data_IF_153795734320
#
_entry.id   IF_153795734320
#
_cell.length_a   1.000
_cell.length_b   1.000
_cell.length_c   1.000
_cell.angle_alpha   90.00
_cell.angle_beta   90.00
_cell.angle_gamma   90.00
#
_symmetry.space_group_name_H-M   'P 1'
#
loop_
_entity.id
_entity.type
_entity.pdbx_description
1 polymer ?
#
# COMPACT_ATOMS: atom_id res chain seq x y z
N UNK A 1 -18.21 21.23 -24.64
CA UNK A 1 -19.03 21.26 -26.17
C UNK A 1 -17.68 20.91 -26.47
N UNK A 2 -17.42 19.27 -27.62
CA UNK A 2 -16.65 18.72 -28.65
C UNK A 2 -17.77 17.91 -28.67
N UNK A 3 -18.26 17.71 -29.48
CA UNK A 3 -18.13 17.35 -30.97
C UNK A 3 -18.42 15.60 -30.95
N UNK A 4 -19.56 14.99 -31.21
CA UNK A 4 -19.99 14.27 -32.48
C UNK A 4 -19.39 13.38 -33.06
N UNK A 5 -20.17 11.78 -32.78
CA UNK A 5 -20.34 11.17 -34.28
C UNK A 5 -19.97 10.46 -34.55
N UNK A 6 -19.66 8.85 -34.18
CA UNK A 6 -19.44 7.68 -34.99
C UNK A 6 -20.47 6.64 -34.99
N UNK A 7 -21.16 6.76 -35.81
CA UNK A 7 -21.30 5.68 -37.50
C UNK A 7 -21.69 4.19 -37.37
N UNK A 8 -22.67 3.88 -36.94
CA UNK A 8 -23.44 2.38 -37.04
C UNK A 8 -23.11 1.76 -38.30
N UNK A 9 -22.43 1.44 -38.25
CA UNK A 9 -21.60 0.12 -39.87
C UNK A 9 -23.00 -1.37 -39.16
N UNK A 10 -23.99 -1.46 -39.89
CA UNK A 10 -24.31 -2.50 -40.35
C UNK A 10 -23.82 -3.20 -41.33
N UNK A 11 -23.40 -4.55 -40.99
CA UNK A 11 -23.02 -5.68 -41.44
C UNK A 11 -23.96 -6.65 -41.81
N UNK A 12 -24.48 -6.31 -42.84
CA UNK A 12 -25.34 -7.55 -43.20
C UNK A 12 -24.68 -8.57 -43.52
N UNK A 13 -24.52 -9.94 -42.51
CA UNK A 13 -23.83 -10.95 -43.21
C UNK A 13 -25.16 -11.99 -43.39
N UNK A 14 -24.98 -12.06 -44.94
CA UNK A 14 -25.82 -13.73 -45.74
C UNK A 14 -25.57 -14.75 -44.51
N UNK A 15 -26.85 -15.11 -44.15
CA UNK A 15 -26.67 -16.66 -43.49
C UNK A 15 -27.01 -17.82 -44.15
N UNK A 16 -25.55 -18.26 -44.87
CA UNK A 16 -25.86 -19.53 -45.17
C UNK A 16 -25.94 -20.55 -44.74
N UNK A 17 -27.38 -20.74 -45.18
CA UNK A 17 -27.74 -22.08 -44.88
C UNK A 17 -26.96 -23.78 -45.12
N UNK A 18 -25.39 -24.04 -44.59
CA UNK A 18 -24.87 -24.97 -44.87
C UNK A 18 -25.55 -26.01 -43.92
N UNK A 19 -26.41 -27.61 -44.49
CA UNK A 19 -27.32 -28.57 -44.17
C UNK A 19 -25.88 -28.95 -43.20
N UNK A 20 -26.03 -29.14 -42.17
CA UNK A 20 -25.15 -29.89 -41.57
C UNK A 20 -25.42 -31.38 -40.97
N UNK A 21 -24.57 -32.18 -41.80
CA UNK A 21 -25.09 -33.72 -41.73
C UNK A 21 -23.97 -34.03 -39.98
N UNK A 22 -25.28 -34.26 -39.41
CA UNK A 22 -24.96 -35.29 -38.09
C UNK A 22 -23.81 -36.23 -37.90
N UNK A 23 -22.52 -35.42 -37.54
CA UNK A 23 -21.62 -36.21 -36.95
C UNK A 23 -21.95 -37.59 -36.11
N UNK A 24 -21.43 -38.40 -36.18
CA UNK A 24 -21.54 -39.80 -34.88
C UNK A 24 -21.20 -39.23 -33.75
N UNK A 25 -22.18 -39.67 -32.67
CA UNK A 25 -21.72 -39.11 -31.47
C UNK A 25 -20.90 -39.48 -30.53
N UNK A 26 -19.27 -38.38 -30.54
CA UNK A 26 -18.36 -39.16 -30.16
C UNK A 26 -18.38 -39.39 -28.65
N UNK A 27 -17.58 -40.54 -28.55
CA UNK A 27 -17.74 -41.14 -27.15
C UNK A 27 -17.89 -40.01 -25.98
N UNK A 28 -18.57 -39.75 -25.08
CA UNK A 28 -18.65 -38.56 -24.25
C UNK A 28 -17.34 -39.41 -22.64
N UNK A 29 -16.61 -38.13 -22.65
CA UNK A 29 -16.04 -38.49 -21.54
C UNK A 29 -16.47 -38.02 -20.45
N UNK A 30 -15.95 -38.49 -19.16
CA UNK A 30 -16.43 -38.17 -17.96
C UNK A 30 -16.36 -37.02 -17.39
N UNK A 31 -17.97 -36.48 -17.21
CA UNK A 31 -18.11 -34.65 -17.14
C UNK A 31 -17.31 -34.16 -15.81
N UNK A 32 -16.78 -35.55 -14.82
CA UNK A 32 -16.97 -34.54 -13.59
C UNK A 32 -17.62 -34.82 -12.86
N UNK A 33 -17.41 -34.42 -11.51
CA UNK A 33 -18.29 -34.00 -10.09
C UNK A 33 -18.64 -32.86 -10.28
N UNK A 34 -20.15 -32.05 -9.93
CA UNK A 34 -20.12 -30.96 -9.33
C UNK A 34 -20.36 -30.77 -7.58
N UNK A 35 -19.77 -29.65 -7.34
CA UNK A 35 -20.27 -29.07 -5.92
C UNK A 35 -20.57 -27.75 -5.77
N UNK A 36 -21.33 -27.91 -4.94
CA UNK A 36 -21.48 -26.56 -4.35
C UNK A 36 -20.73 -25.71 -3.62
N UNK A 37 -20.17 -24.53 -4.42
CA UNK A 37 -19.55 -23.69 -3.31
C UNK A 37 -19.94 -22.35 -2.71
N UNK A 38 -20.30 -22.70 -1.84
CA UNK A 38 -20.83 -22.07 -0.24
C UNK A 38 -20.35 -20.79 0.06
N UNK A 39 -18.83 -20.05 -0.36
CA UNK A 39 -17.97 -19.14 -0.04
C UNK A 39 -18.56 -17.64 -0.84
N UNK A 40 -19.55 -17.91 -1.38
CA UNK A 40 -19.85 -16.92 -2.76
C UNK A 40 -19.73 -17.12 -3.94
N UNK A 41 -19.61 -16.24 -4.90
CA UNK A 41 -19.35 -16.05 -6.56
C UNK A 41 -17.78 -16.90 -6.24
N UNK A 42 -18.06 -18.17 -7.10
CA UNK A 42 -16.48 -19.03 -6.98
C UNK A 42 -15.06 -18.19 -8.18
N UNK A 43 -15.99 -17.42 -8.94
CA UNK A 43 -14.57 -16.78 -10.00
C UNK A 43 -13.97 -15.57 -8.92
N UNK A 44 -14.46 -15.19 -7.63
CA UNK A 44 -14.06 -14.06 -6.66
C UNK A 44 -13.34 -15.03 -5.49
N UNK A 45 -14.06 -15.96 -5.29
CA UNK A 45 -13.52 -16.52 -3.58
C UNK A 45 -12.81 -17.90 -3.93
N UNK A 46 -12.81 -18.63 -5.30
CA UNK A 46 -11.94 -19.66 -5.89
C UNK A 46 -10.83 -19.52 -5.56
N UNK A 47 -9.94 -19.96 -5.33
CA UNK A 47 -8.20 -19.81 -5.42
C UNK A 47 -7.53 -20.24 -6.83
N UNK A 48 -8.15 -19.78 -7.70
CA UNK A 48 -7.75 -20.13 -9.25
C UNK A 48 -6.02 -20.93 -9.11
N UNK A 49 -5.14 -19.60 -8.61
CA UNK A 49 -3.65 -20.34 -8.88
C UNK A 49 -3.30 -21.86 -7.99
N UNK A 50 -3.82 -22.27 -6.95
CA UNK A 50 -3.77 -23.71 -6.57
C UNK A 50 -3.49 -24.48 -7.78
N UNK A 51 -4.03 -24.22 -8.66
CA UNK A 51 -3.62 -25.06 -10.29
C UNK A 51 -2.62 -25.48 -10.43
N UNK A 52 -1.76 -24.06 -10.31
CA UNK A 52 -0.14 -23.73 -11.03
C UNK A 52 0.73 -24.77 -11.10
N UNK A 53 1.15 -25.68 -11.14
CA UNK A 53 2.33 -26.29 -10.75
C UNK A 53 3.68 -26.01 -9.98
N UNK A 54 3.57 -24.54 -9.79
CA UNK A 54 4.48 -23.96 -8.80
C UNK A 54 3.92 -24.11 -7.49
N UNK A 55 2.53 -24.41 -7.21
CA UNK A 55 2.14 -24.15 -6.03
C UNK A 55 2.49 -25.15 -4.99
N UNK A 56 2.88 -25.01 -3.62
CA UNK A 56 2.83 -26.66 -2.94
C UNK A 56 1.35 -26.94 -2.48
N UNK A 57 0.38 -26.47 -2.43
CA UNK A 57 -0.75 -26.89 -2.04
C UNK A 57 -2.06 -27.53 -3.63
N UNK A 58 -2.05 -28.74 -3.51
CA UNK A 58 -2.49 -29.70 -4.69
C UNK A 58 -3.88 -29.48 -4.35
N UNK A 59 -4.86 -28.94 -4.91
CA UNK A 59 -6.28 -30.20 -4.58
C UNK A 59 -6.53 -31.31 -5.18
N UNK A 60 -5.25 -31.92 -6.13
CA UNK A 60 -6.03 -33.48 -6.56
C UNK A 60 -6.77 -33.68 -7.42
N UNK A 61 -7.63 -32.39 -7.87
CA UNK A 61 -8.23 -32.50 -8.79
C UNK A 61 -8.26 -31.49 -9.99
N UNK A 62 -8.61 -31.09 -11.16
CA UNK A 62 -8.95 -30.33 -12.34
C UNK A 62 -10.08 -29.58 -12.22
N UNK A 63 -9.93 -28.38 -12.42
CA UNK A 63 -11.68 -27.87 -12.49
C UNK A 63 -11.76 -27.69 -13.30
N UNK A 64 -13.10 -27.80 -14.14
CA UNK A 64 -13.56 -28.15 -15.58
C UNK A 64 -14.63 -26.81 -15.48
N UNK A 65 -15.13 -26.04 -15.13
CA UNK A 65 -16.30 -24.99 -14.99
C UNK A 65 -16.57 -24.66 -13.93
N UNK A 66 -17.06 -23.59 -13.78
CA UNK A 66 -17.70 -22.40 -12.95
C UNK A 66 -19.40 -21.94 -13.13
N UNK A 67 -19.97 -22.14 -12.26
CA UNK A 67 -21.44 -21.68 -12.72
C UNK A 67 -21.60 -20.68 -11.01
N UNK A 68 -21.45 -19.39 -12.50
CA UNK A 68 -21.74 -17.76 -11.38
C UNK A 68 -23.13 -18.30 -10.57
N UNK A 69 -24.25 -18.41 -11.62
CA UNK A 69 -25.42 -18.17 -10.97
C UNK A 69 -25.46 -19.24 -9.67
N UNK A 70 -25.66 -20.82 -10.25
CA UNK A 70 -25.74 -21.12 -9.13
C UNK A 70 -24.41 -21.64 -7.90
N UNK A 71 -23.48 -20.82 -8.34
CA UNK A 71 -22.40 -20.88 -7.12
C UNK A 71 -21.92 -22.41 -7.34
N UNK A 72 -21.78 -23.27 -8.24
CA UNK A 72 -21.48 -24.57 -8.80
C UNK A 72 -20.21 -24.71 -9.02
N UNK A 73 -19.20 -25.43 -8.59
CA UNK A 73 -17.87 -25.98 -9.59
C UNK A 73 -18.28 -27.22 -9.94
N UNK A 74 -17.81 -27.57 -11.11
CA UNK A 74 -17.42 -28.58 -11.79
C UNK A 74 -16.07 -28.79 -11.78
N UNK A 75 -15.63 -30.28 -11.05
CA UNK A 75 -14.28 -30.44 -11.23
C UNK A 75 -13.93 -32.34 -11.58
N UNK A 76 -13.23 -32.46 -12.12
CA UNK A 76 -12.40 -33.85 -12.55
C UNK A 76 -11.05 -34.36 -11.69
N UNK A 77 -11.28 -35.60 -11.35
CA UNK A 77 -10.15 -36.19 -10.84
C UNK A 77 -9.06 -36.20 -11.40
N UNK A 78 -8.04 -36.23 -11.37
CA UNK A 78 -6.89 -36.08 -11.77
C UNK A 78 -6.79 -38.37 -12.07
N UNK A 79 -7.08 -39.06 -11.55
CA UNK A 79 -7.06 -40.25 -11.25
C UNK A 79 -8.81 -40.70 -12.72
N UNK A 80 -9.32 -39.90 -12.68
CA UNK A 80 -10.15 -40.37 -13.77
C UNK A 80 -9.89 -40.74 -14.75
N UNK A 81 -10.85 -42.25 -15.29
CA UNK A 81 -10.66 -43.14 -16.03
C UNK A 81 -10.61 -43.05 -17.73
N UNK A 82 -11.34 -41.44 -18.14
CA UNK A 82 -11.62 -41.58 -19.28
C UNK A 82 -12.40 -42.24 -19.88
N UNK A 83 -12.72 -43.09 -19.62
CA UNK A 83 -13.66 -44.61 -20.35
C UNK A 83 -14.59 -44.23 -20.29
N UNK A 84 -15.10 -44.33 -22.19
CA UNK A 84 -16.50 -44.48 -22.39
C UNK A 84 -17.43 -45.40 -21.29
N UNK A 85 -18.04 -45.08 -20.46
CA UNK A 85 -19.06 -46.32 -19.75
C UNK A 85 -20.21 -46.00 -20.56
N UNK A 86 -20.80 -46.81 -21.29
CA UNK A 86 -21.81 -46.73 -22.35
C UNK A 86 -23.30 -46.75 -21.60
N UNK A 87 -23.56 -46.57 -20.37
CA UNK A 87 -24.52 -46.44 -19.40
C UNK A 87 -25.25 -45.09 -19.14
N UNK A 88 -24.91 -44.26 -19.51
CA UNK A 88 -25.85 -42.89 -19.17
C UNK A 88 -24.67 -41.72 -19.32
N UNK A 89 -24.71 -40.46 -19.83
CA UNK A 89 -24.68 -39.17 -20.62
C UNK A 89 -24.28 -38.25 -19.52
N UNK A 90 -24.27 -38.86 -17.79
CA UNK A 90 -24.57 -37.76 -16.81
C UNK A 90 -23.81 -37.99 -15.72
N UNK A 91 -23.06 -39.39 -15.40
CA UNK A 91 -23.29 -39.65 -14.37
C UNK A 91 -21.62 -39.95 -14.35
N UNK A 92 -20.87 -39.02 -13.13
CA UNK A 92 -19.64 -38.86 -12.42
C UNK A 92 -19.19 -40.18 -12.22
N UNK A 93 -17.50 -40.66 -12.76
CA UNK A 93 -17.37 -42.30 -12.45
C UNK A 93 -16.77 -41.92 -10.68
N UNK A 94 -16.49 -43.24 -10.52
CA UNK A 94 -16.03 -43.09 -8.74
C UNK A 94 -15.59 -42.07 -8.38
N UNK A 95 -14.16 -41.75 -9.14
CA UNK A 95 -12.91 -41.25 -8.83
C UNK A 95 -13.31 -39.86 -8.70
N UNK A 96 -14.40 -39.28 -9.63
CA UNK A 96 -14.67 -37.88 -9.19
C UNK A 96 -15.75 -37.72 -7.98
N UNK A 97 -16.80 -38.63 -8.11
CA UNK A 97 -17.59 -39.21 -6.88
C UNK A 97 -17.01 -38.50 -5.69
N UNK A 98 -15.60 -39.25 -4.85
CA UNK A 98 -15.23 -38.99 -4.04
C UNK A 98 -14.56 -38.07 -3.89
N UNK A 99 -14.70 -36.93 -4.68
CA UNK A 99 -14.25 -35.69 -4.57
C UNK A 99 -14.27 -34.71 -3.81
N UNK A 100 -15.72 -35.18 -2.73
CA UNK A 100 -16.13 -34.10 -2.29
C UNK A 100 -15.35 -33.61 -0.99
N UNK A 101 -14.42 -34.46 -0.31
CA UNK A 101 -13.17 -33.88 0.67
C UNK A 101 -12.21 -33.41 0.33
N UNK A 102 -11.85 -33.53 -1.10
CA UNK A 102 -11.07 -32.70 -1.60
C UNK A 102 -11.28 -31.49 -1.81
N UNK A 103 -12.74 -31.38 -1.74
CA UNK A 103 -13.26 -29.87 -2.25
C UNK A 103 -13.38 -29.38 -1.02
N UNK A 104 -14.00 -29.63 0.07
CA UNK A 104 -13.94 -29.15 1.69
C UNK A 104 -12.69 -28.81 1.95
N UNK A 105 -11.36 -29.59 1.86
CA UNK A 105 -10.33 -28.83 2.41
C UNK A 105 -10.10 -27.26 1.20
N UNK A 106 -10.07 -27.81 0.11
CA UNK A 106 -9.68 -26.38 -0.44
C UNK A 106 -11.30 -25.40 -0.02
N UNK A 107 -12.39 -25.74 0.19
CA UNK A 107 -13.11 -24.34 1.13
C UNK A 107 -12.65 -23.52 1.85
N UNK A 108 -12.35 -24.74 2.95
CA UNK A 108 -11.54 -24.61 4.28
C UNK A 108 -10.04 -23.83 4.17
N UNK A 109 -9.53 -24.15 2.72
CA UNK A 109 -8.04 -23.02 2.52
C UNK A 109 -9.09 -21.88 2.33
N UNK A 110 -9.96 -21.75 1.18
CA UNK A 110 -10.00 -20.49 0.70
C UNK A 110 -10.47 -19.48 1.84
N UNK A 111 -11.47 -19.97 2.89
CA UNK A 111 -12.05 -19.54 4.02
C UNK A 111 -10.93 -18.81 4.65
N UNK A 112 -9.50 -19.38 5.35
CA UNK A 112 -8.41 -18.92 6.07
C UNK A 112 -7.71 -17.20 5.64
N UNK A 113 -7.88 -16.94 6.79
CA UNK A 113 -7.28 -15.35 7.02
C UNK A 113 -6.23 -15.47 6.00
N UNK A 114 -5.87 -14.04 4.77
CA UNK A 114 -4.92 -13.71 4.39
C UNK A 114 -3.45 -13.61 4.56
N UNK A 115 -3.72 -13.19 5.69
CA UNK A 115 -2.38 -13.29 6.46
C UNK A 115 -1.53 -14.81 6.20
N UNK A 116 -1.99 -15.93 6.44
CA UNK A 116 -1.46 -16.92 6.54
C UNK A 116 -1.00 -17.72 5.61
N UNK A 117 -1.58 -17.47 4.67
CA UNK A 117 -1.88 -18.40 3.03
C UNK A 117 -0.34 -17.49 2.46
N UNK A 118 -0.15 -18.61 1.79
CA UNK A 118 0.93 -17.96 0.40
C UNK A 118 0.36 -17.08 -0.66
N UNK A 119 1.33 -16.55 -1.54
CA UNK A 119 0.25 -15.69 -2.60
C UNK A 119 -0.30 -16.40 -3.58
N UNK A 120 0.69 -17.82 -4.15
CA UNK A 120 -0.28 -18.63 -4.81
C UNK A 120 -0.83 -19.79 -4.61
N UNK A 121 -2.10 -18.65 -3.39
CA UNK A 121 -2.56 -19.66 -2.66
C UNK A 121 -4.04 -18.94 -2.37
N UNK A 122 -3.81 -17.62 -2.59
CA UNK A 122 -4.96 -16.82 -2.23
C UNK A 122 -6.36 -16.76 -3.56
N UNK A 123 -7.28 -16.46 -3.05
CA UNK A 123 -8.45 -16.30 -4.30
C UNK A 123 -8.73 -14.67 -4.63
N UNK A 124 -9.32 -14.29 -5.73
CA UNK A 124 -8.92 -12.73 -6.33
C UNK A 124 -9.43 -11.95 -4.89
N UNK A 125 -10.49 -12.00 -4.18
CA UNK A 125 -10.81 -11.76 -3.33
C UNK A 125 -9.94 -11.11 -1.91
N UNK A 126 -8.64 -12.22 -1.70
CA UNK A 126 -8.06 -12.03 -1.22
C UNK A 126 -6.77 -11.21 -1.28
N UNK A 127 -6.98 -11.87 -2.67
CA UNK A 127 -5.77 -10.62 -3.20
C UNK A 127 -5.78 -9.21 -3.04
N UNK A 128 -7.19 -8.92 -3.53
CA UNK A 128 -7.60 -7.78 -3.07
C UNK A 128 -7.56 -7.26 -2.14
N UNK A 129 -7.80 -7.73 -0.74
CA UNK A 129 -7.83 -7.61 0.46
C UNK A 129 -6.16 -6.96 0.93
N UNK A 130 -5.34 -7.79 0.91
CA UNK A 130 -3.89 -7.81 0.23
C UNK A 130 -3.69 -6.58 -0.19
N UNK A 131 -4.49 -6.42 -1.17
CA UNK A 131 -3.81 -4.88 -1.87
C UNK A 131 -4.23 -4.21 -1.73
N UNK A 132 -5.29 -3.61 -1.00
CA UNK A 132 -5.76 -2.63 -0.11
C UNK A 132 -4.89 -2.25 1.11
N UNK A 133 -4.42 -3.42 1.93
CA UNK A 133 -3.62 -3.21 2.83
C UNK A 133 -2.29 -3.10 3.20
N UNK A 134 -1.50 -3.19 1.76
CA UNK A 134 0.01 -3.11 1.39
C UNK A 134 -0.34 -1.40 1.24
N UNK A 135 -1.53 -0.65 0.14
CA UNK A 135 -1.33 0.21 0.03
C UNK A 135 -2.02 1.14 0.97
N UNK A 136 -3.11 0.71 2.40
CA UNK A 136 -3.09 1.44 3.41
C UNK A 136 -1.50 1.80 4.17
N UNK A 137 -0.78 0.98 4.37
CA UNK A 137 0.43 0.88 4.75
C UNK A 137 0.65 1.99 3.92
N UNK A 138 1.35 1.66 2.66
CA UNK A 138 2.20 2.08 1.94
C UNK A 138 1.63 3.84 1.93
N UNK A 139 0.54 4.44 2.19
CA UNK A 139 0.30 5.95 2.65
C UNK A 139 0.57 6.05 4.16
N UNK A 140 0.40 5.28 5.35
CA UNK A 140 1.12 5.43 6.47
C UNK A 140 2.69 5.85 6.34
N UNK A 141 3.34 5.08 5.98
CA UNK A 141 4.72 5.16 6.04
C UNK A 141 5.50 6.51 4.65
N UNK A 142 4.32 6.52 3.82
CA UNK A 142 4.56 8.02 2.85
C UNK A 142 4.23 9.13 3.60
N UNK A 143 3.76 8.80 4.64
CA UNK A 143 3.02 9.92 5.45
C UNK A 143 4.02 10.50 6.82
N UNK A 144 4.76 9.10 7.15
CA UNK A 144 5.31 9.20 8.01
C UNK A 144 7.06 10.11 7.53
N UNK A 145 7.48 9.25 6.12
CA UNK A 145 8.70 9.75 5.58
C UNK A 145 8.28 11.38 5.81
N UNK A 146 7.32 11.69 4.83
CA UNK A 146 6.92 13.18 4.88
C UNK A 146 7.36 14.22 6.39
N UNK A 147 6.71 13.48 7.16
CA UNK A 147 6.91 14.09 8.84
C UNK A 147 8.65 14.33 9.32
N UNK A 148 8.83 12.97 8.78
CA UNK A 148 10.84 12.81 9.30
C UNK A 148 11.50 13.76 8.29
N UNK A 149 11.08 14.18 7.12
CA UNK A 149 11.79 14.94 6.46
C UNK A 149 11.81 16.45 7.33
N UNK A 150 10.28 16.79 7.37
CA UNK A 150 10.36 17.87 7.61
C UNK A 150 10.62 18.28 9.28
N UNK A 151 10.93 17.58 9.79
CA UNK A 151 11.58 17.46 11.19
C UNK A 151 13.07 17.47 11.18
N UNK A 152 13.93 16.83 10.10
CA UNK A 152 15.36 16.79 9.79
C UNK A 152 15.06 18.23 8.87
N UNK A 153 14.27 18.81 8.15
CA UNK A 153 14.98 19.90 7.70
C UNK A 153 14.98 21.17 8.65
N UNK A 154 13.96 21.06 9.52
CA UNK A 154 13.90 22.15 10.49
C UNK A 154 15.08 22.20 11.46
N UNK A 155 15.95 20.84 11.83
CA UNK A 155 16.73 20.56 12.60
C UNK A 155 18.29 21.36 12.04
N UNK A 156 17.89 20.88 10.49
CA UNK A 156 19.31 21.63 9.46
C UNK A 156 19.24 22.78 9.59
N UNK A 157 17.95 23.78 9.57
CA UNK A 157 17.80 24.89 9.61
C UNK A 157 18.80 25.54 11.35
N UNK A 158 18.35 24.98 11.97
CA UNK A 158 18.31 25.25 13.70
C UNK A 158 19.81 25.18 13.85
N UNK A 159 20.23 24.02 12.85
CA UNK A 159 21.95 23.81 12.85
C UNK A 159 22.41 24.86 12.49
N UNK A 160 22.09 25.30 10.87
CA UNK A 160 22.85 26.13 10.45
C UNK A 160 22.76 27.84 11.16
N UNK A 161 21.55 27.94 11.78
CA UNK A 161 21.17 29.14 12.60
C UNK A 161 22.28 29.71 13.82
N UNK A 162 22.21 28.17 14.42
CA UNK A 162 23.35 28.48 15.44
C UNK A 162 24.95 28.28 14.85
N UNK A 163 25.42 27.75 13.97
CA UNK A 163 26.50 27.92 13.07
C UNK A 163 26.85 29.54 13.34
N UNK A 164 25.68 29.86 12.07
CA UNK A 164 25.90 31.33 12.07
C UNK A 164 25.64 32.62 13.15
N UNK A 165 25.68 31.95 13.90
CA UNK A 165 25.51 32.73 15.80
C UNK A 165 26.80 32.70 16.34
N UNK A 166 27.50 30.98 16.13
CA UNK A 166 28.71 30.82 16.77
C UNK A 166 29.93 31.57 16.25
N UNK A 167 29.75 32.06 14.61
CA UNK A 167 30.27 32.53 13.63
C UNK A 167 30.35 33.73 14.09
N UNK A 168 29.60 34.42 14.39
CA UNK A 168 29.27 35.85 14.18
C UNK A 168 29.93 36.04 15.87
N UNK A 169 29.75 35.68 16.79
CA UNK A 169 30.07 35.70 18.05
C UNK A 169 31.29 35.10 17.91
N UNK A 170 32.07 34.72 17.46
CA UNK A 170 33.70 34.31 17.52
C UNK A 170 34.33 35.26 16.62
N UNK A 171 33.85 35.52 15.50
CA UNK A 171 35.00 36.31 14.65
C UNK A 171 34.37 38.18 14.27
N UNK A 172 33.65 38.41 15.86
CA UNK A 172 33.30 39.60 15.55
C UNK A 172 33.24 40.02 16.98
N UNK A 173 33.67 41.41 17.61
CA UNK A 173 33.12 42.19 18.62
C UNK A 173 31.76 42.63 18.93
N UNK A 174 30.89 42.22 19.25
CA UNK A 174 29.76 43.13 19.29
C UNK A 174 29.52 43.93 20.72
N UNK A 175 29.34 44.75 20.73
CA UNK A 175 29.09 45.81 22.08
C UNK A 175 27.88 45.45 22.65
N UNK A 176 28.34 44.97 24.10
CA UNK A 176 26.73 44.67 24.82
C UNK A 176 26.65 43.26 24.66
N UNK A 177 27.20 42.61 24.00
CA UNK A 177 27.01 40.96 23.70
C UNK A 177 26.12 40.26 25.25
N UNK A 178 26.78 40.33 25.93
CA UNK A 178 26.41 40.20 27.75
C UNK A 178 25.18 40.44 27.75
N UNK A 179 24.25 41.61 27.60
CA UNK A 179 23.16 42.12 27.96
C UNK A 179 21.93 41.50 27.23
N UNK A 180 22.89 41.05 25.75
CA UNK A 180 21.50 40.70 24.54
C UNK A 180 21.21 39.39 25.14
N UNK A 181 22.16 38.93 25.58
CA UNK A 181 21.86 37.47 25.90
C UNK A 181 21.20 37.02 27.21
N UNK A 182 21.27 38.20 28.09
CA UNK A 182 20.36 38.23 29.55
C UNK A 182 19.13 38.77 29.00
N UNK A 183 18.81 39.49 27.86
CA UNK A 183 17.71 40.19 27.63
C UNK A 183 16.89 38.84 26.72
N UNK A 184 17.69 38.43 26.21
CA UNK A 184 17.40 36.95 24.97
C UNK A 184 16.33 36.17 26.10
N UNK A 185 17.45 35.61 26.92
CA UNK A 185 17.31 34.48 28.48
C UNK A 185 15.82 35.17 29.07
N UNK A 186 15.76 36.64 29.24
CA UNK A 186 14.76 37.13 30.31
C UNK A 186 13.17 37.08 28.93
N UNK A 187 13.38 37.42 28.36
CA UNK A 187 12.47 37.71 27.08
C UNK A 187 11.92 36.30 26.26
N UNK A 188 12.77 35.25 26.57
CA UNK A 188 12.64 33.51 25.79
C UNK A 188 12.85 34.27 24.10
N UNK A 189 13.78 34.77 23.83
CA UNK A 189 13.95 34.78 22.17
C UNK A 189 14.42 33.96 21.33
N UNK A 190 13.54 33.63 20.45
CA UNK A 190 14.28 32.32 19.28
C UNK A 190 15.58 32.74 18.94
N UNK A 191 16.37 31.77 18.90
CA UNK A 191 18.02 31.38 18.37
C UNK A 191 17.86 32.55 16.87
N UNK A 192 16.75 32.60 16.40
CA UNK A 192 16.75 33.23 14.89
C UNK A 192 16.63 34.74 15.33
N UNK A 193 15.95 34.98 16.08
CA UNK A 193 15.66 36.54 16.76
C UNK A 193 17.04 36.93 17.72
N UNK A 194 17.44 36.19 18.44
CA UNK A 194 18.71 36.69 19.16
C UNK A 194 19.92 36.78 18.03
N UNK A 195 19.34 35.93 17.29
CA UNK A 195 20.48 36.11 15.65
C UNK A 195 20.73 37.27 15.08
N UNK A 196 19.16 37.71 14.64
CA UNK A 196 18.73 38.92 14.10
C UNK A 196 19.15 40.16 14.99
N UNK A 197 19.29 40.07 16.18
CA UNK A 197 19.49 41.26 17.17
C UNK A 197 20.94 41.53 17.40
N UNK A 198 21.64 39.78 17.04
CA UNK A 198 23.48 40.37 16.95
C UNK A 198 24.30 41.19 16.04
N UNK A 199 23.06 40.77 14.70
CA UNK A 199 23.53 41.06 13.55
C UNK A 199 23.03 42.95 13.42
N UNK A 200 21.96 43.47 14.34
CA UNK A 200 21.48 44.70 14.21
C UNK A 200 22.14 45.46 15.40
N UNK A 201 23.21 45.00 16.29
CA UNK A 201 24.07 45.02 17.65
C UNK A 201 25.07 45.42 16.99
N UNK A 202 26.00 44.23 15.69
CA UNK A 202 27.07 44.55 14.91
C UNK A 202 27.19 45.85 13.87
N UNK A 203 25.93 46.13 13.54
CA UNK A 203 25.83 47.13 12.16
C UNK A 203 25.15 48.61 13.44
N UNK A 204 25.51 48.82 14.81
CA UNK A 204 25.08 49.48 15.27
C UNK A 204 23.64 50.38 15.30
N UNK A 205 22.99 49.88 14.72
CA UNK A 205 21.49 49.75 14.24
C UNK A 205 20.79 49.42 15.79
N UNK A 206 21.29 48.36 16.49
CA UNK A 206 20.23 47.55 17.87
C UNK A 206 21.10 48.30 19.14
N UNK A 207 20.82 49.29 20.22
CA UNK A 207 21.18 49.94 21.34
C UNK A 207 20.47 49.37 22.39
N UNK A 208 20.88 48.67 23.36
CA UNK A 208 20.51 47.94 24.10
C UNK A 208 19.99 48.88 25.21
N UNK A 209 18.67 49.46 25.71
CA UNK A 209 18.66 50.14 26.78
C UNK A 209 18.25 49.78 27.95
N UNK A 210 19.10 50.21 28.68
CA UNK A 210 19.60 49.88 30.24
C UNK A 210 21.05 49.51 30.13
N UNK A 211 21.55 49.94 31.48
CA UNK A 211 23.15 49.37 32.16
C UNK A 211 22.72 48.79 32.77
N UNK A 212 23.25 47.41 32.88
CA UNK A 212 23.77 46.67 34.60
C UNK A 212 24.15 47.53 35.18
N UNK A 213 23.72 47.29 36.93
CA UNK A 213 24.21 47.17 38.09
C UNK A 213 25.49 47.91 37.88
N UNK A 214 26.09 46.40 37.61
CA UNK A 214 27.89 46.64 37.82
C UNK A 214 27.78 47.00 36.60
N UNK A 215 27.54 47.61 35.08
CA UNK A 215 28.32 48.41 34.41
C UNK A 215 27.58 50.04 34.92
N UNK A 216 26.73 50.26 35.68
CA UNK A 216 26.90 51.57 36.79
C UNK A 216 27.58 51.82 37.62
N UNK A 217 28.19 50.87 38.65
CA UNK A 217 28.87 50.63 39.57
C UNK A 217 30.27 50.65 38.96
N UNK A 218 30.71 49.93 37.77
CA UNK A 218 32.19 50.22 37.39
C UNK A 218 32.40 52.01 36.80
N UNK A 219 31.11 52.28 35.99
CA UNK A 219 31.23 53.70 35.27
C UNK A 219 31.44 54.35 36.48
N UNK A 220 30.68 54.41 38.05
CA UNK A 220 30.79 55.35 39.34
C UNK A 220 32.38 55.08 39.85
N UNK A 221 32.84 53.95 40.19
CA UNK A 221 34.15 53.62 40.39
C UNK A 221 34.80 54.36 39.26
N UNK A 222 34.63 54.19 37.98
CA UNK A 222 35.99 55.48 37.07
C UNK A 222 35.87 56.48 37.25
N UNK A 223 34.53 57.47 37.89
CA UNK A 223 34.54 58.60 37.60
C UNK A 223 35.05 59.17 39.40
N UNK A 224 35.34 58.16 40.22
CA UNK A 224 35.63 58.47 41.56
C UNK A 224 37.58 58.20 41.67
N UNK A 225 37.54 57.93 40.83
CA UNK A 225 39.15 57.71 40.34
C UNK A 225 40.25 58.66 39.30
N UNK A 226 38.87 59.48 38.84
CA UNK A 226 39.35 60.72 37.89
C UNK A 226 39.24 62.21 38.74
#
# INVERSE_FOLDING_TARGET
MVGRVNSALQLRRSRTEQSVIPSPPTPTSCQGAEFQWDLGSPHLTYPFPIHDPATRFKPGYNLLSVDPHMSLIRVQSLRCSWSPTFESISVPCSSCQTLGTFVDVVKDHAAKAVEKLDRLSLSHNQLLQKLDAVEKQAQVERLKHLNTTRALDSLRTHEATWHALLDLVGNHDIPGLHRIFKIAKRRSWSTEKLLERLRDAFDGSYHVRGYSDMELDLATAIYELM
#
